data_IF_863456000750
#
_entry.id   IF_863456000750
#
_cell.length_a   1.000
_cell.length_b   1.000
_cell.length_c   1.000
_cell.angle_alpha   90.00
_cell.angle_beta   90.00
_cell.angle_gamma   90.00
#
_symmetry.space_group_name_H-M   'P 1'
#
loop_
_entity.id
_entity.type
_entity.pdbx_description
1 polymer ?
#
# COMPACT_ATOMS: atom_id res chain seq x y z
N UNK A 1 -20.88 -9.70 9.36
CA UNK A 1 -19.87 -11.02 9.06
C UNK A 1 -18.11 -10.53 8.21
N UNK A 2 -18.10 -9.37 7.46
CA UNK A 2 -16.93 -8.89 7.53
C UNK A 2 -15.62 -8.68 8.21
N UNK A 3 -15.62 -8.51 9.25
CA UNK A 3 -14.99 -8.58 9.88
C UNK A 3 -14.20 -10.21 10.69
N UNK A 4 -15.34 -10.96 10.62
CA UNK A 4 -14.65 -12.22 10.93
C UNK A 4 -13.97 -13.03 9.76
N UNK A 5 -14.80 -12.19 8.41
CA UNK A 5 -13.48 -13.06 7.22
C UNK A 5 -11.92 -12.07 7.13
N UNK A 6 -12.27 -10.74 7.85
CA UNK A 6 -10.85 -10.51 7.91
C UNK A 6 -9.87 -11.21 8.93
N UNK A 7 -10.52 -11.81 9.98
CA UNK A 7 -9.79 -12.22 11.16
C UNK A 7 -9.34 -13.70 11.08
N UNK A 8 -10.70 -14.33 9.90
CA UNK A 8 -9.94 -15.83 9.18
C UNK A 8 -8.90 -15.28 8.51
N UNK A 9 -8.66 -14.28 7.54
CA UNK A 9 -7.86 -14.11 6.91
C UNK A 9 -6.21 -13.67 7.62
N UNK A 10 -6.65 -12.97 8.46
CA UNK A 10 -5.04 -13.03 9.34
C UNK A 10 -4.77 -14.63 10.06
N UNK A 11 -5.89 -15.03 10.41
CA UNK A 11 -5.62 -16.37 10.97
C UNK A 11 -4.70 -17.53 10.01
N UNK A 12 -5.12 -16.97 8.62
CA UNK A 12 -4.65 -18.15 7.87
C UNK A 12 -2.74 -17.53 7.65
N UNK A 13 -2.92 -16.03 7.36
CA UNK A 13 -1.21 -15.52 7.21
C UNK A 13 -0.65 -15.93 8.08
N UNK A 14 -0.51 -15.87 9.23
CA UNK A 14 -0.14 -16.29 10.50
C UNK A 14 -0.52 -17.98 10.22
N UNK A 15 -0.79 -18.47 9.93
CA UNK A 15 -0.77 -20.26 10.08
C UNK A 15 0.15 -20.44 8.82
N UNK A 16 0.69 -19.69 7.52
CA UNK A 16 1.19 -19.65 6.35
C UNK A 16 0.44 -20.55 5.24
N UNK A 17 -0.61 -20.20 5.17
CA UNK A 17 -1.98 -20.68 4.23
C UNK A 17 -2.44 -19.57 3.44
N UNK A 18 -1.18 -19.07 2.93
CA UNK A 18 -1.54 -17.73 2.56
C UNK A 18 -2.70 -17.38 1.62
N UNK A 19 -2.76 -19.05 0.32
CA UNK A 19 -3.39 -18.54 -0.63
C UNK A 19 -4.98 -18.75 -0.23
N UNK A 20 -5.08 -19.27 1.02
CA UNK A 20 -6.90 -19.46 1.65
C UNK A 20 -6.67 -18.02 2.38
N UNK A 21 -6.08 -17.63 2.72
CA UNK A 21 -6.06 -16.00 3.76
C UNK A 21 -6.79 -15.34 1.85
N UNK A 22 -5.62 -15.01 0.98
CA UNK A 22 -6.44 -14.31 -0.23
C UNK A 22 -7.84 -14.58 -0.58
N UNK A 23 -7.85 -16.11 -0.70
CA UNK A 23 -9.62 -16.21 -1.02
C UNK A 23 -10.24 -15.67 0.12
N UNK A 24 -10.24 -15.77 1.00
CA UNK A 24 -10.95 -15.01 2.17
C UNK A 24 -10.67 -13.36 2.05
N UNK A 25 -10.22 -12.72 1.95
CA UNK A 25 -10.24 -11.65 1.75
C UNK A 25 -10.57 -11.05 0.67
N UNK A 26 -10.50 -11.56 -0.49
CA UNK A 26 -11.31 -11.20 -1.73
C UNK A 26 -12.72 -11.54 -1.53
N UNK A 27 -13.17 -12.86 -0.89
CA UNK A 27 -14.42 -12.94 -0.05
C UNK A 27 -15.22 -11.30 0.56
N UNK A 28 -14.62 -11.38 1.20
CA UNK A 28 -14.58 -9.74 2.69
C UNK A 28 -14.71 -8.82 1.47
N UNK A 29 -14.06 -8.18 0.82
CA UNK A 29 -14.40 -7.15 -0.51
C UNK A 29 -15.12 -7.41 -1.28
N UNK A 30 -16.17 -8.46 -2.05
CA UNK A 30 -17.52 -8.91 -2.30
C UNK A 30 -18.30 -8.29 -1.28
N UNK A 31 -17.89 -8.12 0.11
CA UNK A 31 -19.62 -7.75 0.95
C UNK A 31 -19.00 -6.29 1.33
N UNK A 32 -17.78 -5.79 1.14
CA UNK A 32 -16.97 -4.33 1.62
C UNK A 32 -16.19 -3.82 1.00
N UNK A 33 -16.58 -3.45 -0.41
CA UNK A 33 -15.27 -2.97 -1.39
C UNK A 33 -14.62 -1.57 -0.65
N UNK A 34 -14.73 -0.80 0.28
CA UNK A 34 -14.32 0.45 0.43
C UNK A 34 -13.69 0.11 1.77
N UNK A 35 -13.17 -1.04 2.27
CA UNK A 35 -12.28 -1.17 3.44
C UNK A 35 -10.80 -1.13 3.08
N UNK A 36 -10.10 -0.54 3.32
CA UNK A 36 -9.02 -0.18 2.97
C UNK A 36 -8.00 -1.53 3.97
N UNK A 37 -8.46 -1.85 5.02
CA UNK A 37 -7.63 -2.69 5.84
C UNK A 37 -7.71 -3.95 4.83
N UNK A 38 -8.87 -4.75 4.20
CA UNK A 38 -9.06 -5.61 3.18
C UNK A 38 -7.99 -5.67 2.17
N UNK A 39 -8.14 -4.53 1.70
CA UNK A 39 -6.63 -4.67 0.33
C UNK A 39 -5.64 -4.59 1.39
N UNK A 40 -4.80 -4.27 1.99
CA UNK A 40 -3.58 -3.61 2.65
C UNK A 40 -3.60 -5.01 3.19
N UNK A 41 -4.17 -5.65 3.48
CA UNK A 41 -3.77 -7.49 4.29
C UNK A 41 -3.58 -8.24 2.78
N UNK A 42 -4.86 -8.40 1.83
CA UNK A 42 -4.51 -8.80 1.01
C UNK A 42 -3.23 -8.60 0.28
N UNK A 43 -2.99 -7.41 -0.14
CA UNK A 43 -1.91 -6.96 -0.79
C UNK A 43 -0.39 -7.21 -0.02
N UNK A 44 -0.27 -7.23 1.41
CA UNK A 44 0.40 -7.55 2.42
C UNK A 44 0.76 -9.31 2.48
N UNK A 45 -0.56 -10.08 1.97
CA UNK A 45 -0.37 -11.85 1.51
C UNK A 45 0.77 -12.07 0.46
N UNK A 46 -0.03 -10.92 -0.66
CA UNK A 46 0.45 -11.44 -2.53
C UNK A 46 2.17 -11.16 -1.93
N UNK A 47 2.70 -10.24 -1.35
CA UNK A 47 3.83 -9.50 -0.59
C UNK A 47 4.91 -10.66 0.19
N UNK A 48 3.94 -11.23 1.11
CA UNK A 48 4.51 -12.65 1.46
C UNK A 48 4.76 -13.63 0.36
N UNK A 49 4.08 -14.16 -0.63
CA UNK A 49 4.36 -14.90 -1.40
C UNK A 49 5.15 -14.09 -2.47
N UNK A 50 5.94 -13.37 -2.35
CA UNK A 50 7.02 -12.32 -3.59
C UNK A 50 5.98 -11.96 -4.68
N UNK A 51 5.06 -12.11 -4.93
CA UNK A 51 3.90 -11.60 -5.75
C UNK A 51 3.70 -10.30 -5.64
N UNK A 52 4.63 -9.25 -6.09
CA UNK A 52 4.83 -8.13 -5.74
C UNK A 52 3.88 -7.27 -7.15
N UNK A 53 3.58 -7.44 -7.99
CA UNK A 53 3.08 -7.06 -8.53
C UNK A 53 1.47 -6.95 -8.73
N UNK A 54 0.95 -8.20 -8.05
CA UNK A 54 -0.37 -8.56 -7.49
C UNK A 54 -1.11 -7.90 -6.56
N UNK A 55 0.16 -7.57 -5.33
CA UNK A 55 0.10 -6.12 -4.23
C UNK A 55 0.06 -5.25 -5.34
N UNK A 56 1.01 -4.56 -5.49
CA UNK A 56 0.37 -3.08 -6.07
C UNK A 56 -0.44 -3.05 -6.84
N UNK A 57 -1.13 -4.18 -7.94
CA UNK A 57 -2.45 -4.01 -8.70
C UNK A 57 -3.38 -3.83 -7.71
N UNK A 58 -3.47 -4.77 -6.93
CA UNK A 58 -4.96 -4.96 -5.36
C UNK A 58 -4.73 -3.25 -4.83
N UNK A 59 -3.76 -2.57 -4.71
CA UNK A 59 -2.98 -1.45 -4.27
C UNK A 59 -4.00 -0.50 -5.29
N UNK A 60 -3.59 -0.15 -6.59
CA UNK A 60 -4.02 0.35 -7.33
C UNK A 60 -5.70 0.13 -7.44
N UNK A 61 -5.98 -0.91 -7.60
CA UNK A 61 -7.75 -0.93 -7.63
C UNK A 61 -8.66 -0.52 -6.82
N UNK A 62 -7.78 -0.44 -5.70
CA UNK A 62 -8.12 0.33 -4.36
C UNK A 62 -8.51 1.36 -3.99
N UNK A 63 -7.20 2.18 -4.64
CA UNK A 63 -6.95 3.35 -4.67
C UNK A 63 -8.27 4.16 -5.65
N UNK A 64 -8.18 3.62 -6.52
CA UNK A 64 -9.77 3.68 -8.04
C UNK A 64 -10.58 3.79 -6.99
N UNK A 65 -11.16 3.49 -5.79
CA UNK A 65 -12.21 2.72 -4.88
C UNK A 65 -12.44 3.52 -4.21
N UNK A 66 -11.36 3.99 -3.17
CA UNK A 66 -11.41 4.83 -2.10
C UNK A 66 -10.04 5.62 -2.28
N UNK A 67 -10.69 6.75 -2.36
CA UNK A 67 -9.93 7.79 -2.71
C UNK A 67 -9.10 8.05 -1.47
N UNK A 68 -7.63 8.61 -1.80
CA UNK A 68 -7.31 9.66 -0.51
C UNK A 68 -6.61 8.64 0.87
N UNK A 69 -7.02 7.55 0.28
CA UNK A 69 -6.41 6.37 2.09
C UNK A 69 -5.26 6.45 2.24
N UNK A 70 -4.86 7.23 3.00
CA UNK A 70 -3.36 7.51 4.06
C UNK A 70 -2.97 6.07 4.10
N UNK A 71 -3.81 4.88 4.66
CA UNK A 71 -3.31 3.57 4.39
C UNK A 71 -2.90 2.60 3.27
N UNK A 72 -3.50 3.35 2.02
CA UNK A 72 -3.29 2.28 1.19
C UNK A 72 -1.95 2.72 0.04
N UNK A 73 -1.84 4.30 0.27
CA UNK A 73 -0.71 4.95 -0.02
C UNK A 73 0.53 4.62 0.69
N UNK A 74 0.57 4.42 2.11
CA UNK A 74 1.53 4.28 2.63
C UNK A 74 1.89 2.56 2.92
N UNK A 75 1.25 1.58 2.83
CA UNK A 75 0.75 0.21 2.12
C UNK A 75 1.97 0.04 0.22
N UNK A 76 1.42 0.69 -0.18
CA UNK A 76 2.45 0.98 -1.68
C UNK A 76 3.65 1.58 -1.57
N UNK A 77 3.90 2.47 -0.97
CA UNK A 77 5.04 3.37 -0.90
C UNK A 77 6.14 1.86 -0.43
N UNK A 78 5.67 1.48 0.80
CA UNK A 78 6.57 0.51 1.25
C UNK A 78 7.17 -0.75 0.00
N UNK A 79 6.08 -1.13 -0.46
CA UNK A 79 6.00 -2.20 -1.70
C UNK A 79 7.16 -1.58 -2.61
N UNK A 80 6.92 -0.51 -2.70
CA UNK A 80 8.01 0.01 -4.32
C UNK A 80 9.31 0.25 -3.06
N UNK A 81 9.44 0.55 -2.24
CA UNK A 81 10.78 0.81 -1.51
C UNK A 81 11.25 -0.58 -1.56
N UNK A 82 10.61 -1.77 -1.25
CA UNK A 82 11.00 -3.05 -1.38
C UNK A 82 11.10 -3.30 -2.29
N UNK A 83 10.47 -2.86 -3.59
CA UNK A 83 11.13 -3.28 -5.05
C UNK A 83 12.41 -2.67 -5.82
N UNK A 84 13.35 -1.76 -4.86
CA UNK A 84 14.09 -0.91 -5.32
C UNK A 84 13.88 -0.09 -6.26
N UNK A 85 12.51 0.48 -6.05
CA UNK A 85 12.19 1.83 -6.93
C UNK A 85 11.98 2.95 -5.45
N UNK A 86 12.97 3.28 -4.66
CA UNK A 86 13.03 3.98 -3.63
C UNK A 86 12.91 5.33 -3.97
N UNK A 87 13.02 6.14 -4.76
CA UNK A 87 12.40 7.27 -5.17
C UNK A 87 10.47 6.99 -4.85
N UNK A 88 10.00 6.32 -5.56
CA UNK A 88 8.58 5.83 -5.95
C UNK A 88 7.99 5.78 -4.43
N UNK A 89 8.40 4.96 -3.67
CA UNK A 89 8.17 4.47 -2.44
C UNK A 89 8.20 4.98 -1.40
N UNK A 90 9.59 6.06 -1.00
CA UNK A 90 9.67 6.72 -0.11
C UNK A 90 8.40 7.95 -0.89
N UNK A 91 8.46 8.83 -1.93
CA UNK A 91 7.24 9.29 -2.14
C UNK A 91 5.66 8.72 -1.92
N UNK A 92 5.51 7.96 -1.68
CA UNK A 92 4.50 7.51 -1.55
C UNK A 92 4.25 7.18 0.44
N UNK A 93 5.77 6.99 1.18
CA UNK A 93 5.85 6.86 2.08
C UNK A 93 5.27 8.23 3.20
N UNK A 94 6.12 9.68 2.04
CA UNK A 94 5.84 10.36 2.53
C UNK A 94 4.81 11.59 1.77
N UNK A 95 4.16 10.80 0.47
CA UNK A 95 2.96 11.24 0.27
C UNK A 95 1.64 11.40 0.94
N UNK A 96 1.74 12.18 1.62
CA UNK A 96 1.23 13.78 1.97
C UNK A 96 1.79 14.62 1.16
N UNK A 97 2.75 14.40 0.75
CA UNK A 97 3.69 15.26 -0.61
C UNK A 97 4.52 14.59 -1.98
N UNK A 98 4.68 15.54 -3.30
CA UNK A 98 4.83 14.76 -4.36
C UNK A 98 6.23 14.70 -4.52
N UNK A 99 6.50 13.74 -4.80
CA UNK A 99 8.52 13.56 -5.38
C UNK A 99 8.72 14.07 -6.87
N UNK A 100 9.32 14.83 -7.61
CA UNK A 100 9.60 15.16 -8.87
C UNK A 100 11.08 14.93 -8.95
N UNK A 101 11.52 13.85 -9.71
CA UNK A 101 12.78 14.01 -9.76
C UNK A 101 13.07 14.20 -11.41
N UNK A 102 13.96 15.21 -11.69
CA UNK A 102 14.31 16.04 -13.08
C UNK A 102 15.57 16.14 -14.06
N UNK A 103 16.08 15.78 -14.36
CA UNK A 103 17.13 15.38 -15.20
C UNK A 103 18.19 16.53 -15.40
N UNK A 104 17.76 17.61 -15.26
CA UNK A 104 18.53 18.93 -15.31
C UNK A 104 18.87 19.74 -13.80
N UNK A 105 17.79 19.14 -12.93
CA UNK A 105 17.66 19.65 -11.82
C UNK A 105 17.87 18.74 -10.08
N UNK A 106 17.55 17.58 -10.57
CA UNK A 106 17.75 16.38 -9.62
C UNK A 106 16.37 16.13 -8.83
N UNK A 107 16.49 15.59 -7.85
CA UNK A 107 15.26 15.18 -6.84
C UNK A 107 14.38 16.48 -5.93
N UNK A 108 13.22 16.68 -6.13
CA UNK A 108 12.14 17.52 -5.84
C UNK A 108 11.27 17.16 -4.78
N UNK A 109 10.58 17.53 -3.58
CA UNK A 109 9.98 17.26 -2.49
C UNK A 109 9.02 18.45 -2.66
N UNK A 110 7.81 18.78 -3.07
CA UNK A 110 6.64 19.20 -2.42
C UNK A 110 5.68 18.71 -1.33
N UNK A 111 5.48 18.59 -0.02
CA UNK A 111 5.56 18.55 0.97
C UNK A 111 4.55 19.71 1.93
N UNK A 112 3.14 19.50 2.43
CA UNK A 112 2.38 21.04 3.06
C UNK A 112 3.48 21.07 4.25
N UNK A 113 4.92 21.50 3.99
CA UNK A 113 5.76 21.56 5.01
C UNK A 113 6.69 22.88 4.90
N UNK A 114 6.50 24.29 5.26
CA UNK A 114 8.00 24.91 4.47
C UNK A 114 9.28 24.70 4.07
N UNK A 115 10.26 24.94 3.49
CA UNK A 115 11.51 24.96 3.12
C UNK A 115 11.84 24.61 4.33
N UNK A 116 11.89 25.86 5.32
CA UNK A 116 12.95 25.59 6.35
C UNK A 116 12.80 24.82 7.22
N UNK A 117 11.76 23.89 7.67
CA UNK A 117 11.37 22.60 8.11
C UNK A 117 12.66 21.36 7.30
N UNK A 118 11.84 21.29 5.85
CA UNK A 118 12.55 20.38 5.33
C UNK A 118 14.31 20.83 5.76
N UNK A 119 14.67 21.55 5.43
CA UNK A 119 16.33 21.83 5.44
C UNK A 119 16.84 21.42 6.68
N UNK A 120 15.98 21.20 7.93
CA UNK A 120 16.63 21.09 9.31
C UNK A 120 16.54 19.68 10.02
N UNK A 121 16.56 18.96 9.07
CA UNK A 121 16.05 17.37 8.97
C UNK A 121 17.83 16.40 8.30
#
# INVERSE_FOLDING_TARGET
>A
YVDAYNNLGIIFNETGQYHKAIAVYRKALTLNPFWDKLYVNLATTYSVLEQFNEAIKVLDESLMLVSNSKMLNFAKGRLLVKLGNLNEGLLLELAGGVFSFDSETGITLRTGLSDEEIKSI
#
